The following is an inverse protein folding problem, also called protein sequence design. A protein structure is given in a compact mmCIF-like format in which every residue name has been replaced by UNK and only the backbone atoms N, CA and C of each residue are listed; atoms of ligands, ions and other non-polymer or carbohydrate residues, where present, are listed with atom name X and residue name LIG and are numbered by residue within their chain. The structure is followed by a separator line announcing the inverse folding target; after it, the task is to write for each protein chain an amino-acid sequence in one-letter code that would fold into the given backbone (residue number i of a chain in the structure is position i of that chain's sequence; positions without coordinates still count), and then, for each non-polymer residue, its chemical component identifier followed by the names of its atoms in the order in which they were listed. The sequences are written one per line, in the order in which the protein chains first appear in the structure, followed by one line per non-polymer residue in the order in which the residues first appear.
data_IF_822538779680
#
_entry.id   IF_822538779680
#
_cell.length_a   1.000
_cell.length_b   1.000
_cell.length_c   1.000
_cell.angle_alpha   90.00
_cell.angle_beta   90.00
_cell.angle_gamma   90.00
#
_symmetry.space_group_name_H-M   'P 1'
#
loop_
_entity.id
_entity.type
_entity.pdbx_description
1 polymer ?
#
# COMPACT_ATOMS: atom_id res chain seq x y z
N UNK A 1 31.22 10.07 -28.76
CA UNK A 1 32.46 9.59 -27.68
C UNK A 1 31.82 9.07 -26.06
N UNK A 2 31.65 7.85 -26.59
CA UNK A 2 31.07 6.73 -25.43
C UNK A 2 32.44 6.11 -24.93
N UNK A 3 33.30 5.67 -25.39
CA UNK A 3 34.33 4.68 -25.53
C UNK A 3 35.58 5.24 -24.29
N UNK A 4 35.62 6.34 -24.30
CA UNK A 4 36.68 6.71 -22.80
C UNK A 4 35.66 6.70 -21.64
N UNK A 5 34.52 6.92 -21.22
CA UNK A 5 33.77 6.82 -19.88
C UNK A 5 34.04 5.54 -19.21
N UNK A 6 34.19 4.17 -19.68
CA UNK A 6 34.39 2.91 -19.30
C UNK A 6 35.90 2.83 -18.59
N UNK A 7 36.72 3.69 -19.03
CA UNK A 7 38.40 3.14 -18.32
C UNK A 7 38.93 4.18 -17.37
N UNK A 8 38.02 5.15 -16.74
CA UNK A 8 38.36 5.71 -15.45
C UNK A 8 37.49 5.98 -14.56
N UNK A 9 37.87 5.95 -13.07
CA UNK A 9 37.59 5.24 -12.41
C UNK A 9 36.55 6.33 -11.52
N UNK A 10 36.16 7.36 -11.66
CA UNK A 10 34.84 8.38 -12.18
C UNK A 10 34.00 8.21 -12.88
N UNK A 11 34.53 7.92 -14.08
CA UNK A 11 33.23 7.63 -15.10
C UNK A 11 32.69 6.20 -14.39
N UNK A 12 33.17 4.63 -14.07
CA UNK A 12 32.90 4.08 -13.39
C UNK A 12 31.71 4.80 -12.14
N UNK A 13 32.00 5.21 -11.56
CA UNK A 13 31.26 5.73 -10.54
C UNK A 13 29.65 6.46 -11.01
N UNK A 14 30.05 7.70 -11.89
CA UNK A 14 29.02 8.29 -12.51
C UNK A 14 28.49 7.41 -13.01
N UNK A 15 28.91 6.23 -13.66
CA UNK A 15 27.35 4.99 -14.85
C UNK A 15 27.38 4.47 -13.60
N UNK A 16 27.40 3.87 -12.02
CA UNK A 16 27.04 2.72 -11.22
C UNK A 16 25.96 3.98 -10.68
N UNK A 17 25.86 5.24 -10.16
CA UNK A 17 25.04 6.38 -9.73
C UNK A 17 24.01 6.32 -10.40
N UNK A 18 24.09 6.85 -11.86
CA UNK A 18 23.05 6.73 -12.88
C UNK A 18 22.67 5.53 -13.46
N UNK A 19 22.92 4.56 -12.96
CA UNK A 19 22.29 3.10 -13.18
C UNK A 19 21.70 2.84 -11.46
N UNK A 20 22.12 3.21 -10.55
CA UNK A 20 21.42 3.72 -9.44
C UNK A 20 20.35 4.45 -9.18
N UNK A 21 20.35 5.48 -10.10
CA UNK A 21 19.47 6.55 -10.15
C UNK A 21 18.17 5.69 -10.88
N UNK A 22 18.59 4.91 -12.28
CA UNK A 22 17.57 4.34 -13.38
C UNK A 22 16.87 3.50 -12.49
N UNK A 23 17.42 2.10 -11.75
CA UNK A 23 17.25 0.91 -11.24
C UNK A 23 16.16 1.59 -9.91
N UNK A 24 16.66 2.25 -9.50
CA UNK A 24 15.48 2.93 -8.19
C UNK A 24 14.32 3.85 -8.33
N UNK A 25 14.42 4.55 -9.54
CA UNK A 25 13.19 5.03 -9.76
C UNK A 25 13.14 6.51 -8.92
N UNK A 26 11.77 6.71 -8.88
CA UNK A 26 10.95 7.58 -7.89
C UNK A 26 10.62 6.94 -6.78
N UNK A 27 11.06 7.28 -5.75
CA UNK A 27 9.94 6.37 -4.46
C UNK A 27 8.88 6.22 -4.59
N UNK A 28 8.04 5.47 -4.48
CA UNK A 28 6.67 5.00 -4.41
C UNK A 28 5.65 5.73 -3.79
N UNK A 29 6.15 6.62 -2.36
CA UNK A 29 5.50 7.82 -1.79
C UNK A 29 5.93 9.16 -2.01
N UNK A 30 7.54 9.65 -2.92
CA UNK A 30 7.05 10.90 -3.51
C UNK A 30 6.75 10.70 -4.92
N UNK A 31 5.87 9.69 -5.62
CA UNK A 31 5.50 9.31 -7.32
C UNK A 31 3.92 10.17 -6.98
N UNK A 32 3.41 9.91 -5.37
CA UNK A 32 1.51 10.22 -6.23
C UNK A 32 1.47 11.21 -4.65
N UNK A 33 0.68 11.73 -5.16
CA UNK A 33 -0.31 12.52 -3.84
C UNK A 33 -1.25 11.74 -2.88
N UNK A 34 -1.83 11.41 -4.20
CA UNK A 34 -3.11 10.42 -3.38
C UNK A 34 -3.02 9.30 -2.95
N UNK A 35 -3.48 8.24 -2.00
CA UNK A 35 -2.76 6.97 -0.89
C UNK A 35 -3.67 6.93 -0.66
N UNK A 36 -4.47 5.01 -0.98
CA UNK A 36 -4.92 4.35 -0.05
C UNK A 36 -4.05 3.31 0.82
N UNK A 37 -4.18 3.05 1.92
CA UNK A 37 -3.78 2.63 3.04
C UNK A 37 -4.82 1.31 3.01
N UNK A 38 -4.32 0.22 2.70
CA UNK A 38 -5.27 -1.16 3.10
C UNK A 38 -4.79 -1.92 3.99
N UNK A 39 -5.38 -1.77 5.28
CA UNK A 39 -4.81 -3.53 6.04
C UNK A 39 -5.72 -4.32 6.76
N UNK A 40 -5.28 -5.43 6.75
CA UNK A 40 -5.39 -6.51 6.73
C UNK A 40 -5.87 -6.59 8.63
N UNK A 41 -6.51 -7.07 9.13
CA UNK A 41 -5.78 -6.81 10.83
C UNK A 41 -6.49 -8.12 11.63
N UNK A 42 -6.02 -8.55 12.75
CA UNK A 42 -6.38 -10.14 13.17
C UNK A 42 -6.38 -9.71 14.64
N UNK A 43 -6.95 -9.90 15.90
CA UNK A 43 -6.71 -9.40 16.80
C UNK A 43 -6.09 -11.08 17.56
N UNK A 44 -5.21 -10.83 17.96
CA UNK A 44 -4.63 -11.77 18.39
C UNK A 44 -4.34 -11.63 19.86
N UNK A 45 -5.13 -12.62 20.81
CA UNK A 45 -4.72 -12.67 22.19
C UNK A 45 -3.40 -12.99 22.54
N UNK A 46 -3.13 -12.24 23.56
CA UNK A 46 -1.51 -12.94 23.89
C UNK A 46 -0.69 -13.95 23.74
N UNK A 47 0.38 -13.82 22.94
CA UNK A 47 1.30 -15.21 23.03
C UNK A 47 0.29 -16.48 21.94
N UNK A 48 0.00 -16.24 21.20
CA UNK A 48 -0.87 -17.51 20.50
C UNK A 48 0.17 -18.19 19.44
N UNK A 49 -0.31 -19.22 19.43
CA UNK A 49 0.34 -20.34 18.12
C UNK A 49 0.69 -20.18 17.14
N UNK A 50 2.19 -20.75 16.59
CA UNK A 50 2.24 -20.78 14.93
C UNK A 50 0.80 -20.72 14.08
N UNK A 51 -0.02 -21.67 14.25
CA UNK A 51 -0.70 -22.00 13.58
C UNK A 51 -2.07 -20.78 13.61
N UNK A 52 -2.59 -20.08 14.75
CA UNK A 52 -3.08 -19.08 14.16
C UNK A 52 -2.44 -17.66 13.53
N UNK A 53 -1.02 -17.31 13.56
CA UNK A 53 -0.24 -16.77 12.72
C UNK A 53 -0.77 -17.17 11.42
N UNK A 54 -0.55 -18.48 11.29
CA UNK A 54 -0.66 -18.66 9.65
C UNK A 54 -1.92 -18.97 9.11
N UNK A 55 -2.97 -18.65 9.38
CA UNK A 55 -4.27 -18.50 9.60
C UNK A 55 -4.63 -17.51 9.06
N UNK A 56 -4.09 -15.93 9.97
CA UNK A 56 -4.04 -14.60 9.57
C UNK A 56 -3.18 -14.66 8.90
N UNK A 57 -2.18 -14.85 8.10
CA UNK A 57 -1.57 -14.49 7.25
C UNK A 57 -2.26 -15.27 5.85
N UNK A 58 -2.60 -16.70 5.72
CA UNK A 58 -4.13 -16.76 4.89
C UNK A 58 -5.26 -16.19 4.57
N UNK A 59 -5.67 -15.87 5.92
CA UNK A 59 -6.91 -14.75 5.80
C UNK A 59 -6.17 -13.52 4.77
N UNK A 60 -5.08 -12.68 5.33
CA UNK A 60 -4.93 -11.47 4.37
C UNK A 60 -4.03 -12.01 2.88
N UNK A 61 -3.39 -12.73 2.88
CA UNK A 61 -3.57 -13.34 1.16
C UNK A 61 -4.50 -13.20 0.39
N UNK A 62 -6.08 -13.77 1.44
CA UNK A 62 -7.40 -13.79 0.05
C UNK A 62 -7.16 -12.53 -0.01
N UNK A 63 -7.35 -11.22 1.08
CA UNK A 63 -7.69 -10.06 0.62
C UNK A 63 -6.96 -9.44 0.37
N UNK A 64 -5.89 -9.58 -0.42
CA UNK A 64 -4.62 -9.93 -1.26
C UNK A 64 -4.48 -9.75 -3.08
N UNK A 65 -5.18 -11.03 -2.59
CA UNK A 65 -5.99 -11.70 -4.58
C UNK A 65 -6.98 -10.87 -4.55
N UNK A 66 -7.74 -10.25 -3.77
CA UNK A 66 -9.02 -9.02 -3.87
C UNK A 66 -8.53 -7.89 -4.49
N UNK A 67 -8.07 -7.02 -3.67
CA UNK A 67 -7.39 -5.96 -3.47
C UNK A 67 -6.78 -5.25 -5.09
N UNK A 68 -6.04 -6.58 -5.96
CA UNK A 68 -5.96 -5.96 -7.47
C UNK A 68 -7.29 -6.40 -8.10
N UNK A 69 -8.17 -7.24 -7.81
CA UNK A 69 -8.96 -7.93 -8.81
C UNK A 69 -10.22 -7.09 -8.36
N UNK A 70 -10.62 -6.66 -7.77
CA UNK A 70 -11.98 -5.96 -7.20
C UNK A 70 -11.80 -4.53 -6.81
N UNK A 71 -10.80 -4.12 -5.96
CA UNK A 71 -10.73 -2.75 -5.59
C UNK A 71 -10.05 -1.98 -6.44
N UNK A 72 -9.65 -2.51 -6.74
CA UNK A 72 -8.23 -1.50 -7.89
C UNK A 72 -9.18 -1.48 -9.22
N UNK A 73 -9.32 -2.09 -9.52
CA UNK A 73 -10.72 -2.38 -10.97
C UNK A 73 -11.79 -1.52 -10.78
N UNK A 74 -12.39 -1.79 -9.49
CA UNK A 74 -13.26 -0.99 -9.51
C UNK A 74 -13.26 0.75 -9.22
N UNK A 75 -12.12 1.03 -8.77
CA UNK A 75 -12.02 2.36 -8.12
C UNK A 75 -10.96 2.83 -9.46
N UNK A 76 -10.50 2.11 -10.42
CA UNK A 76 -10.49 3.00 -12.40
C UNK A 76 -11.58 2.85 -12.91
N UNK A 77 -12.70 1.63 -12.76
CA UNK A 77 -13.66 1.84 -13.88
C UNK A 77 -14.83 3.31 -13.33
N UNK A 78 -14.98 2.98 -11.99
CA UNK A 78 -16.07 3.73 -11.45
C UNK A 78 -15.75 5.28 -11.23
N UNK A 79 -14.44 5.69 -10.87
CA UNK A 79 -14.16 7.20 -10.72
C UNK A 79 -13.94 7.53 -11.50
N UNK A 80 -13.85 8.11 -12.55
CA UNK A 80 -13.64 9.15 -13.68
C UNK A 80 -12.58 9.90 -13.35
N UNK A 81 -12.83 10.85 -12.09
CA UNK A 81 -11.32 11.02 -12.23
C UNK A 81 -10.35 10.74 -11.72
N UNK A 82 -9.78 9.41 -11.63
CA UNK A 82 -9.09 8.31 -11.53
C UNK A 82 -8.50 8.18 -12.75
N UNK A 83 -6.97 8.35 -12.87
CA UNK A 83 -6.04 8.03 -14.15
C UNK A 83 -5.61 6.53 -14.32
N UNK A 84 -4.79 6.52 -13.06
CA UNK A 84 -4.63 4.93 -12.96
C UNK A 84 -4.42 4.64 -11.04
N UNK A 85 -4.20 3.70 -10.96
CA UNK A 85 -4.04 3.21 -9.50
C UNK A 85 -2.54 2.45 -9.47
N UNK A 86 -1.62 2.48 -8.52
CA UNK A 86 -0.47 1.62 -8.69
C UNK A 86 -0.39 0.95 -6.81
N UNK A 87 -0.81 -0.63 -6.95
CA UNK A 87 -0.83 -1.51 -6.13
C UNK A 87 0.75 -1.53 -5.26
N UNK A 88 1.74 -1.35 -4.45
CA UNK A 88 3.05 -1.85 -3.87
C UNK A 88 2.51 -3.76 -3.46
N UNK A 89 3.55 -3.72 -3.81
CA UNK A 89 3.94 -5.80 -3.74
C UNK A 89 4.12 -5.24 -1.70
N UNK A 90 5.29 -5.51 -1.75
CA UNK A 90 5.33 -5.08 -0.23
C UNK A 90 5.88 -3.92 -0.04
N UNK A 91 5.36 -2.74 0.59
CA UNK A 91 5.73 -1.76 0.74
C UNK A 91 6.23 -1.83 2.62
N UNK A 92 7.37 -1.38 3.14
CA UNK A 92 7.42 -1.87 4.98
C UNK A 92 7.05 -0.77 5.67
N UNK A 93 6.94 0.84 4.58
CA UNK A 93 6.22 1.75 5.75
C UNK A 93 4.61 1.64 6.17
N UNK A 94 4.53 1.79 7.94
CA UNK A 94 3.20 1.73 8.47
C UNK A 94 3.29 2.94 8.72
N UNK A 95 2.56 3.97 9.39
CA UNK A 95 2.94 5.28 10.08
C UNK A 95 2.71 5.02 11.36
N UNK A 96 2.96 5.49 12.15
CA UNK A 96 3.60 5.00 13.59
C UNK A 96 2.04 5.68 14.34
N UNK A 97 1.08 6.11 13.96
CA UNK A 97 -0.18 6.39 14.56
C UNK A 97 -0.82 4.67 14.42
N UNK A 98 -0.42 4.49 13.41
CA UNK A 98 -1.25 3.32 12.92
C UNK A 98 -0.77 2.12 14.05
N UNK A 99 0.63 2.10 13.60
CA UNK A 99 1.24 0.79 14.36
C UNK A 99 0.14 1.68 15.96
N UNK A 100 0.61 2.58 16.71
CA UNK A 100 -0.06 2.40 18.00
C UNK A 100 -1.17 2.06 17.94
N UNK A 101 -2.48 2.57 17.62
CA UNK A 101 -3.64 2.45 16.76
C UNK A 101 -3.66 1.14 17.31
N UNK A 102 -3.03 0.31 16.56
CA UNK A 102 -3.34 -1.63 16.52
C UNK A 102 -2.08 -2.31 17.02
N UNK A 103 -1.85 -1.92 18.28
CA UNK A 103 -0.49 -2.26 18.52
C UNK A 103 -1.54 -3.77 19.80
N UNK A 104 -1.28 -5.02 19.24
CA UNK A 104 -1.97 -5.69 19.66
C UNK A 104 -2.29 -6.64 18.81
N UNK A 105 -2.48 -6.26 17.89
CA UNK A 105 -2.81 -7.06 16.12
C UNK A 105 -1.71 -7.80 15.32
N UNK A 106 -2.24 -8.68 14.68
CA UNK A 106 -1.33 -8.81 13.93
C UNK A 106 -1.97 -8.08 12.54
N UNK A 107 -1.11 -7.02 11.94
CA UNK A 107 -0.60 -6.33 10.29
C UNK A 107 -0.47 -6.69 9.36
N UNK A 108 -1.13 -6.91 8.26
CA UNK A 108 -0.65 -7.11 6.79
C UNK A 108 -0.97 -5.90 6.20
N UNK A 109 -0.30 -5.05 5.23
CA UNK A 109 -1.17 -3.65 4.84
C UNK A 109 -0.55 -3.56 3.63
N UNK A 110 -1.17 -3.02 2.48
CA UNK A 110 -0.85 -2.64 1.11
C UNK A 110 -0.95 -1.38 1.06
N UNK A 111 -0.16 -0.42 0.25
CA UNK A 111 -0.43 0.91 0.07
C UNK A 111 -0.85 0.91 -1.66
N UNK A 112 -1.73 1.52 -2.05
CA UNK A 112 -1.78 2.25 -3.07
C UNK A 112 -1.89 3.66 -3.98
N UNK A 113 -1.36 3.99 -4.74
CA UNK A 113 -0.88 5.36 -4.93
C UNK A 113 -1.91 5.81 -6.18
N UNK A 114 -2.34 6.81 -6.12
CA UNK A 114 -3.47 7.11 -7.34
C UNK A 114 -3.25 8.29 -7.94
N UNK A 115 -3.40 8.23 -9.31
CA UNK A 115 -2.95 9.12 -9.96
C UNK A 115 -4.49 9.79 -10.63
N UNK A 116 -4.57 10.79 -10.91
CA UNK A 116 -5.65 12.07 -10.74
C UNK A 116 -5.87 12.51 -12.37
N UNK A 117 -6.80 12.61 -13.13
CA UNK A 117 -6.60 13.39 -14.12
C UNK A 117 -6.53 14.80 -14.57
N UNK A 118 -6.74 15.51 -12.95
CA UNK A 118 -6.62 16.56 -12.59
C UNK A 118 -6.45 16.75 -10.79
N UNK A 119 -5.62 17.90 -10.95
CA UNK A 119 -5.04 18.31 -9.05
C UNK A 119 -6.59 18.44 -8.46
N UNK A 120 -6.85 17.21 -7.48
CA UNK A 120 -7.74 17.60 -6.77
C UNK A 120 -7.72 17.33 -5.44
N UNK A 121 -8.82 17.71 -4.41
CA UNK A 121 -8.08 17.50 -3.33
C UNK A 121 -8.66 16.89 -2.02
N UNK A 122 -10.15 15.90 -2.92
CA UNK A 122 -10.21 14.96 -2.21
C UNK A 122 -10.98 13.85 -2.83
N UNK A 123 -10.51 12.53 -2.85
CA UNK A 123 -11.44 11.43 -3.48
C UNK A 123 -12.38 11.06 -2.57
N UNK A 124 -13.74 11.12 -2.84
CA UNK A 124 -14.71 10.16 -1.80
C UNK A 124 -14.82 8.65 -2.43
N UNK A 125 -14.16 7.87 -1.48
CA UNK A 125 -14.56 6.36 -2.03
C UNK A 125 -15.31 5.77 -0.64
N UNK A 126 -15.63 6.37 -0.38
CA UNK A 126 -16.85 5.49 0.92
C UNK A 126 -17.67 4.61 0.14
N UNK A 127 -18.34 4.57 -0.63
CA UNK A 127 -19.31 3.61 -0.99
C UNK A 127 -18.57 2.63 -2.17
N UNK A 128 -17.83 2.48 -2.46
CA UNK A 128 -16.43 1.47 -2.97
C UNK A 128 -16.03 0.75 -2.02
N UNK A 129 -15.24 1.89 -1.00
CA UNK A 129 -14.78 0.80 0.24
C UNK A 129 -16.13 -0.12 0.77
N UNK A 130 -17.04 0.45 0.75
CA UNK A 130 -18.07 -0.38 1.58
C UNK A 130 -18.69 -1.44 1.15
N UNK A 131 -18.56 -1.43 -0.59
CA UNK A 131 -19.11 -2.63 -1.29
C UNK A 131 -17.63 -3.64 -1.40
N UNK A 132 -16.32 -2.97 -1.49
CA UNK A 132 -15.37 -3.70 -1.48
C UNK A 132 -15.50 -4.85 -0.48
N UNK A 133 -15.49 -3.89 0.95
CA UNK A 133 -15.98 -5.19 1.94
C UNK A 133 -16.97 -6.06 2.44
N UNK A 134 -18.12 -5.32 2.17
CA UNK A 134 -19.26 -6.57 1.96
C UNK A 134 -18.93 -7.77 0.79
N UNK A 135 -18.03 -7.33 -0.17
CA UNK A 135 -18.02 -8.47 -1.07
C UNK A 135 -16.98 -9.41 -0.90
N UNK A 136 -15.45 -8.78 0.03
CA UNK A 136 -14.83 -9.44 0.49
C UNK A 136 -15.65 -10.74 1.69
N UNK A 137 -16.75 -10.20 2.63
CA UNK A 137 -17.39 -10.47 3.59
C UNK A 137 -18.36 -11.76 3.02
N UNK A 138 -18.36 -11.45 2.25
CA UNK A 138 -19.60 -12.85 1.26
C UNK A 138 -19.15 -13.62 0.34
N UNK A 139 -17.63 -13.49 -0.10
CA UNK A 139 -16.38 -14.55 -0.87
C UNK A 139 -15.58 -15.23 0.22
N UNK A 140 -15.54 -14.68 1.78
CA UNK A 140 -14.63 -14.99 2.02
C UNK A 140 -14.86 -16.35 2.50
N UNK A 141 -14.13 -17.36 2.70
CA UNK A 141 -14.45 -19.23 2.35
C UNK A 141 -14.69 -19.02 4.22
N UNK A 142 -15.23 -19.80 4.70
CA UNK A 142 -16.02 -20.30 5.74
C UNK A 142 -15.07 -19.84 6.95
N UNK A 143 -13.82 -21.42 6.60
CA UNK A 143 -12.28 -21.61 7.61
C UNK A 143 -12.06 -20.47 7.93
N UNK A 144 -11.99 -18.58 7.09
CA UNK A 144 -11.40 -17.87 7.15
C UNK A 144 -12.20 -16.87 7.76
N UNK A 145 -13.17 -17.08 8.00
CA UNK A 145 -14.12 -15.74 8.54
C UNK A 145 -14.34 -16.60 10.42
N UNK A 146 -13.76 -15.03 10.74
CA UNK A 146 -13.65 -14.95 12.28
C UNK A 146 -14.16 -13.32 12.55
N UNK A 147 -15.14 -13.56 13.31
CA UNK A 147 -14.86 -12.28 14.35
C UNK A 147 -14.19 -11.15 14.58
N UNK A 148 -13.01 -11.73 14.87
CA UNK A 148 -11.57 -10.63 15.24
C UNK A 148 -10.80 -10.15 13.91
N UNK A 149 -11.19 -10.47 12.57
CA UNK A 149 -10.53 -10.01 11.74
C UNK A 149 -11.48 -8.86 11.05
N UNK A 150 -10.32 -7.97 10.35
CA UNK A 150 -11.20 -6.57 9.86
C UNK A 150 -10.05 -5.94 9.03
N UNK A 151 -11.03 -5.93 8.39
CA UNK A 151 -10.08 -4.53 6.77
C UNK A 151 -10.05 -3.17 7.14
N UNK A 152 -9.46 -2.50 7.12
CA UNK A 152 -9.86 -0.78 7.25
C UNK A 152 -9.23 -0.20 6.27
N UNK A 153 -9.44 0.66 5.44
CA UNK A 153 -8.80 1.08 4.07
C UNK A 153 -8.91 2.68 4.84
N UNK A 154 -7.94 3.36 4.50
CA UNK A 154 -7.41 4.95 4.93
C UNK A 154 -6.77 5.55 4.07
N UNK A 155 -6.92 6.42 3.52
CA UNK A 155 -6.98 7.99 2.56
C UNK A 155 -6.54 8.64 3.06
N UNK A 156 -5.17 8.92 2.40
CA UNK A 156 -4.21 9.97 2.09
C UNK A 156 -3.91 11.02 0.94
N UNK A 157 -4.18 12.33 1.44
CA UNK A 157 -3.92 13.53 0.88
C UNK A 157 -2.53 14.33 1.02
N UNK A 158 -1.25 14.11 0.32
CA UNK A 158 -0.42 14.93 0.59
C UNK A 158 -0.59 16.10 0.18
N UNK A 159 -1.53 17.16 -0.99
CA UNK A 159 -1.88 18.32 -0.89
C UNK A 159 -2.34 19.30 0.18
N UNK A 160 -2.64 18.30 1.18
CA UNK A 160 -3.38 19.18 2.37
C UNK A 160 -2.94 18.79 3.71
N UNK A 161 -2.10 17.91 4.19
CA UNK A 161 -1.33 17.70 5.19
C UNK A 161 -0.32 17.85 5.13
N UNK A 162 0.85 18.53 5.93
CA UNK A 162 2.19 18.58 6.51
C UNK A 162 2.54 16.85 6.25
N UNK A 163 3.76 17.05 5.49
CA UNK A 163 5.17 16.11 5.18
C UNK A 163 5.30 14.84 6.05
N UNK A 164 4.59 14.95 7.63
CA UNK A 164 4.87 14.16 8.53
C UNK A 164 4.55 12.65 7.99
N UNK A 165 3.37 12.50 7.25
CA UNK A 165 3.17 11.11 6.86
C UNK A 165 4.41 10.15 5.98
N UNK A 166 4.95 11.09 4.99
CA UNK A 166 6.14 11.18 3.95
C UNK A 166 7.46 11.25 5.10
N UNK A 167 7.57 12.00 6.13
CA UNK A 167 8.77 12.04 6.66
C UNK A 167 8.76 11.00 8.01
N UNK A 168 8.07 10.40 8.70
CA UNK A 168 7.85 8.49 8.90
C UNK A 168 8.02 7.62 7.71
N UNK A 169 7.95 7.58 7.47
CA UNK A 169 7.73 6.50 6.05
C UNK A 169 9.26 6.81 4.65
N UNK A 170 9.74 8.13 4.63
CA UNK A 170 11.14 8.27 3.84
C UNK A 170 12.20 8.37 4.53
N UNK A 171 12.37 8.48 5.80
CA UNK A 171 13.61 8.40 6.36
C UNK A 171 13.97 7.43 7.34
N UNK A 172 13.80 6.30 6.44
CA UNK A 172 14.71 5.04 6.56
C UNK A 172 15.34 4.23 5.57
#
# INVERSE_FOLDING_TARGET
MLNNAKNNKEGKEAMKTAWKIWLNGESFLKKYKHFLLILCLDELKSKESENLLKESENYCRFIESRIRLELIFTIEEDEKQIKYTHATGKEKCLPKEIKEKYSGHYIQHWWVGIETNKNIKQLEFNNILIKFIENIKNKTPLALLKENRKIELIYYNLNNNSNELVDDCLFK
#
